data_IF_509031384565
#
_entry.id   IF_509031384565
#
_cell.length_a   1.000
_cell.length_b   1.000
_cell.length_c   1.000
_cell.angle_alpha   90.00
_cell.angle_beta   90.00
_cell.angle_gamma   90.00
#
_symmetry.space_group_name_H-M   'P 1'
#
loop_
_entity.id
_entity.type
_entity.pdbx_description
1 polymer ?
#
# COMPACT_ATOMS: atom_id res chain seq x y z
N UNK A 1 13.37 -14.86 -21.55
CA UNK A 1 12.28 -14.04 -21.16
C UNK A 1 11.62 -14.41 -23.26
N UNK A 2 10.27 -14.69 -22.99
CA UNK A 2 9.79 -15.10 -24.33
C UNK A 2 9.65 -13.39 -25.14
N UNK A 3 9.37 -13.26 -26.30
CA UNK A 3 9.14 -11.91 -27.04
C UNK A 3 8.57 -10.77 -26.37
N UNK A 4 7.04 -11.89 -26.45
CA UNK A 4 5.91 -11.30 -26.00
C UNK A 4 6.12 -10.98 -24.40
N UNK A 5 6.87 -11.57 -23.37
CA UNK A 5 6.73 -10.85 -21.98
C UNK A 5 8.20 -9.68 -22.04
N UNK A 6 8.75 -9.67 -23.51
CA UNK A 6 9.70 -8.20 -23.14
C UNK A 6 8.88 -7.24 -23.61
N UNK A 7 8.08 -6.75 -24.70
CA UNK A 7 6.80 -6.33 -25.23
C UNK A 7 6.04 -5.75 -23.96
N UNK A 8 5.86 -6.94 -23.15
CA UNK A 8 4.63 -6.41 -22.36
C UNK A 8 5.00 -5.58 -21.03
N UNK A 9 6.33 -6.34 -20.74
CA UNK A 9 7.58 -5.11 -20.09
C UNK A 9 7.79 -3.40 -20.28
N UNK A 10 8.31 -3.76 -21.46
CA UNK A 10 8.41 -2.12 -22.14
C UNK A 10 7.16 -1.20 -21.79
N UNK A 11 6.11 -2.04 -22.48
CA UNK A 11 4.70 -1.32 -22.65
C UNK A 11 4.50 -1.02 -20.75
N UNK A 12 4.40 -2.16 -20.06
CA UNK A 12 4.11 -1.61 -18.50
C UNK A 12 5.10 -0.20 -17.88
N UNK A 13 6.65 -0.46 -18.41
CA UNK A 13 7.53 0.35 -17.76
C UNK A 13 7.49 2.08 -18.45
N UNK A 14 6.58 2.36 -19.70
CA UNK A 14 6.37 3.04 -20.44
C UNK A 14 5.06 3.47 -19.67
N UNK A 15 4.16 2.92 -19.51
CA UNK A 15 2.62 3.12 -18.89
C UNK A 15 3.27 3.94 -17.36
N UNK A 16 4.26 3.03 -16.71
CA UNK A 16 4.54 3.83 -15.24
C UNK A 16 5.10 4.57 -15.13
N UNK A 17 6.40 5.20 -16.28
CA UNK A 17 6.85 6.58 -16.42
C UNK A 17 5.45 7.54 -16.74
N UNK A 18 4.50 7.14 -17.92
CA UNK A 18 4.01 8.04 -17.98
C UNK A 18 2.67 8.75 -16.68
N UNK A 19 2.73 7.58 -16.34
CA UNK A 19 1.22 7.75 -14.62
C UNK A 19 2.10 8.37 -14.04
N UNK A 20 3.78 8.23 -14.05
CA UNK A 20 4.38 8.83 -12.79
C UNK A 20 4.20 10.34 -12.96
N UNK A 21 4.44 10.85 -14.01
CA UNK A 21 4.19 12.04 -14.84
C UNK A 21 3.22 12.88 -14.65
N UNK A 22 2.04 12.03 -14.63
CA UNK A 22 0.74 12.80 -14.50
C UNK A 22 0.41 12.87 -13.31
N UNK A 23 0.96 12.22 -11.91
CA UNK A 23 0.56 12.02 -10.71
C UNK A 23 1.48 13.26 -10.14
N UNK A 24 2.73 12.97 -10.61
CA UNK A 24 3.60 14.54 -10.37
C UNK A 24 2.84 15.74 -10.54
N UNK A 25 2.38 16.09 -11.75
CA UNK A 25 1.15 17.29 -11.89
C UNK A 25 -0.28 17.46 -10.62
N UNK A 26 -0.67 15.98 -10.82
CA UNK A 26 -1.56 15.95 -9.86
C UNK A 26 -2.09 16.24 -8.39
N UNK A 27 -0.49 15.60 -7.82
CA UNK A 27 0.14 15.73 -6.36
C UNK A 27 1.16 16.87 -5.82
N UNK A 28 2.00 17.07 -6.42
CA UNK A 28 2.93 17.91 -6.19
C UNK A 28 3.39 18.89 -6.56
N UNK A 29 2.73 19.45 -8.08
CA UNK A 29 2.71 20.51 -8.44
C UNK A 29 1.24 20.89 -7.99
N UNK A 30 0.53 20.92 -7.68
CA UNK A 30 -1.02 21.57 -6.99
C UNK A 30 -1.23 21.56 -5.44
N UNK A 31 0.23 20.36 -4.85
CA UNK A 31 0.04 20.44 -3.62
C UNK A 31 -1.24 19.73 -2.83
N UNK A 32 -2.00 19.22 -3.43
CA UNK A 32 -2.85 18.77 -3.16
C UNK A 32 -3.03 17.00 -3.19
N UNK A 33 -3.53 16.26 -2.06
CA UNK A 33 -3.89 15.14 -2.08
C UNK A 33 -5.09 14.73 -1.83
N UNK A 34 -6.10 14.13 -3.03
CA UNK A 34 -7.22 13.78 -3.12
C UNK A 34 -7.52 12.23 -2.83
N UNK A 35 -8.46 11.52 -2.27
CA UNK A 35 -8.53 10.15 -2.03
C UNK A 35 -8.05 9.43 -3.79
N UNK A 36 -8.55 9.85 -5.04
CA UNK A 36 -8.37 9.33 -6.10
C UNK A 36 -6.97 9.54 -6.24
N UNK A 37 -6.32 10.79 -6.20
CA UNK A 37 -4.60 10.45 -6.61
C UNK A 37 -3.93 9.85 -5.32
N UNK A 38 -4.42 9.40 -4.26
CA UNK A 38 -3.72 8.41 -3.26
C UNK A 38 -3.92 7.20 -3.37
N UNK A 39 -5.05 7.10 -4.17
CA UNK A 39 -5.25 5.18 -4.47
C UNK A 39 -4.64 5.16 -5.63
N UNK A 40 -4.47 5.88 -6.80
CA UNK A 40 -4.12 6.02 -8.03
C UNK A 40 -2.10 5.96 -7.83
N UNK A 41 -1.59 6.86 -6.62
CA UNK A 41 0.05 7.04 -6.37
C UNK A 41 0.04 5.50 -5.75
N UNK A 42 -1.09 4.84 -4.40
CA UNK A 42 -0.71 3.68 -4.08
C UNK A 42 -0.47 2.46 -5.39
N UNK A 43 -1.49 2.80 -6.62
CA UNK A 43 -1.25 1.66 -7.63
C UNK A 43 -0.12 1.94 -8.18
N UNK A 44 0.10 2.96 -8.79
CA UNK A 44 1.59 3.23 -9.18
C UNK A 44 3.09 2.62 -8.29
N UNK A 45 2.88 2.82 -6.93
CA UNK A 45 4.05 2.04 -6.24
C UNK A 45 3.57 0.19 -6.29
N UNK A 46 2.25 -0.04 -6.10
CA UNK A 46 2.14 -1.46 -6.36
C UNK A 46 2.81 -2.04 -7.79
N UNK A 47 2.55 -0.67 -8.97
CA UNK A 47 2.60 -1.58 -10.52
C UNK A 47 4.12 -1.73 -10.10
N UNK A 48 5.34 -1.13 -9.68
CA UNK A 48 6.65 -0.80 -9.45
C UNK A 48 7.16 -2.09 -9.07
N UNK A 49 6.63 -2.21 -8.14
CA UNK A 49 6.79 -3.83 -7.40
C UNK A 49 6.25 -5.19 -8.22
N UNK A 50 5.44 -4.86 -8.61
CA UNK A 50 4.61 -5.56 -9.94
C UNK A 50 5.98 -6.16 -10.83
N UNK A 51 6.25 -4.77 -11.42
CA UNK A 51 7.24 -5.07 -12.76
C UNK A 51 8.37 -6.02 -12.02
N UNK A 52 9.01 -5.37 -10.87
CA UNK A 52 9.75 -6.31 -10.07
C UNK A 52 9.90 -7.39 -10.09
N UNK A 53 8.65 -7.95 -9.61
CA UNK A 53 8.46 -9.39 -9.95
C UNK A 53 7.96 -10.05 -10.93
N UNK A 54 7.66 -9.69 -11.92
CA UNK A 54 7.31 -9.92 -13.30
C UNK A 54 8.55 -10.88 -14.06
N UNK A 55 9.91 -9.90 -13.41
CA UNK A 55 11.07 -10.02 -13.69
C UNK A 55 11.40 -11.23 -13.31
N UNK A 56 11.02 -12.01 -12.15
CA UNK A 56 11.26 -13.29 -11.30
C UNK A 56 10.49 -13.85 -11.91
N UNK A 57 10.79 -15.30 -12.35
CA UNK A 57 9.91 -16.47 -12.84
C UNK A 57 8.54 -16.72 -12.09
N UNK A 58 9.28 -16.82 -10.61
CA UNK A 58 8.52 -18.00 -10.21
C UNK A 58 7.39 -16.35 -9.17
N UNK A 59 7.53 -15.33 -10.10
CA UNK A 59 6.73 -14.18 -9.19
C UNK A 59 5.56 -13.63 -10.43
N UNK A 60 5.49 -14.46 -11.36
CA UNK A 60 4.95 -13.98 -12.48
C UNK A 60 3.02 -13.15 -12.30
N UNK A 61 2.94 -14.53 -12.03
CA UNK A 61 1.34 -14.60 -11.25
C UNK A 61 1.13 -13.42 -10.80
N UNK A 62 1.78 -13.51 -9.14
CA UNK A 62 1.69 -12.02 -8.27
C UNK A 62 2.24 -10.84 -9.19
N UNK A 63 3.03 -10.79 -9.61
CA UNK A 63 3.16 -9.42 -10.51
C UNK A 63 2.17 -8.84 -11.36
N UNK A 64 1.62 -9.72 -12.23
CA UNK A 64 0.44 -9.44 -13.15
C UNK A 64 -0.65 -8.98 -12.29
N UNK A 65 -1.30 -9.97 -11.04
CA UNK A 65 -1.93 -9.23 -10.23
C UNK A 65 -1.81 -7.94 -9.82
N UNK A 66 -0.57 -7.49 -9.36
CA UNK A 66 -0.04 -5.90 -8.65
C UNK A 66 -0.20 -5.28 -10.05
N UNK A 67 -0.04 -5.22 -11.12
CA UNK A 67 -0.37 -4.53 -12.45
C UNK A 67 -2.14 -4.58 -12.32
N UNK A 68 -2.49 -5.10 -12.34
CA UNK A 68 -3.91 -5.41 -12.96
C UNK A 68 -4.39 -3.92 -11.54
N UNK A 69 -4.03 -4.42 -10.43
CA UNK A 69 -4.47 -3.52 -9.37
C UNK A 69 -4.06 -2.23 -9.85
N UNK A 70 -2.91 -1.48 -10.19
CA UNK A 70 -2.35 -0.95 -10.53
C UNK A 70 -2.92 -0.24 -11.58
N UNK A 71 -3.79 -0.96 -12.80
CA UNK A 71 -4.64 -0.09 -13.63
C UNK A 71 -5.69 0.00 -13.43
N UNK A 72 -6.61 -0.44 -12.80
CA UNK A 72 -7.29 0.21 -11.86
C UNK A 72 -7.80 0.85 -10.93
N UNK A 73 -6.30 1.18 -10.32
CA UNK A 73 -6.61 2.52 -9.34
C UNK A 73 -5.35 3.57 -10.26
N UNK A 74 -5.31 3.18 -11.37
CA UNK A 74 -4.77 4.47 -12.26
C UNK A 74 -5.86 5.13 -13.03
N UNK A 75 -7.17 4.75 -13.00
CA UNK A 75 -8.19 5.62 -13.25
C UNK A 75 -8.71 6.25 -12.60
N UNK A 76 -8.22 6.59 -11.22
CA UNK A 76 -8.95 7.44 -9.95
C UNK A 76 -7.87 8.79 -10.49
N UNK A 77 -7.08 8.73 -11.13
CA UNK A 77 -5.88 9.86 -11.35
C UNK A 77 -6.77 11.35 -12.19
N UNK A 78 -7.66 11.08 -12.67
CA UNK A 78 -8.34 12.23 -13.57
C UNK A 78 -9.67 12.81 -12.78
N UNK A 79 -10.48 11.56 -11.96
CA UNK A 79 -11.70 11.91 -11.05
C UNK A 79 -11.57 12.87 -9.57
N UNK A 80 -10.05 13.78 -9.69
CA UNK A 80 -9.82 14.09 -7.69
C UNK A 80 -9.24 15.41 -8.29
N UNK A 81 -10.35 16.19 -9.22
CA UNK A 81 -9.84 17.67 -9.57
C UNK A 81 -11.29 18.52 -8.25
N UNK A 82 -11.46 17.89 -7.33
CA UNK A 82 -11.80 18.37 -6.00
C UNK A 82 -11.09 19.55 -5.29
N UNK A 83 -11.06 20.51 -5.25
CA UNK A 83 -10.36 21.46 -4.75
C UNK A 83 -9.84 20.86 -3.14
N UNK A 84 -8.91 20.32 -3.40
CA UNK A 84 -7.94 20.43 -2.02
C UNK A 84 -7.53 21.61 -1.38
N UNK A 85 -8.02 22.35 -0.43
CA UNK A 85 -7.22 23.01 0.42
C UNK A 85 -5.78 22.91 0.05
N UNK A 86 -5.12 23.84 -0.82
CA UNK A 86 -3.44 23.95 -0.74
C UNK A 86 -3.28 24.34 0.84
N UNK A 87 -2.72 23.29 0.74
CA UNK A 87 -1.94 23.53 2.30
C UNK A 87 -0.71 24.47 2.75
N UNK A 88 -1.19 25.38 3.28
CA UNK A 88 0.32 26.60 3.68
C UNK A 88 1.51 26.61 4.18
N UNK A 89 1.54 24.71 4.40
CA UNK A 89 3.03 24.25 4.85
C UNK A 89 3.90 24.51 3.67
N UNK A 90 5.21 24.54 4.09
CA UNK A 90 6.60 24.79 2.94
C UNK A 90 6.36 22.89 2.21
N UNK A 91 6.45 23.54 0.69
CA UNK A 91 6.43 22.54 -0.55
C UNK A 91 7.25 20.91 0.01
N UNK A 92 8.45 21.29 0.69
CA UNK A 92 9.25 20.27 1.52
C UNK A 92 8.77 19.45 2.24
N UNK A 93 8.11 19.88 3.49
CA UNK A 93 7.49 19.61 4.58
C UNK A 93 5.93 18.66 3.93
N UNK A 94 5.57 18.83 3.63
CA UNK A 94 4.01 18.57 2.33
C UNK A 94 4.71 17.19 2.19
N UNK A 95 5.38 17.40 0.97
CA UNK A 95 6.01 16.47 -0.23
C UNK A 95 6.76 15.10 0.63
N UNK A 96 7.82 15.37 1.69
CA UNK A 96 8.76 14.61 2.77
C UNK A 96 7.55 13.76 3.43
N UNK A 97 6.52 14.24 4.12
CA UNK A 97 5.13 13.54 5.07
C UNK A 97 4.55 12.67 3.64
N UNK A 98 4.04 13.16 3.25
CA UNK A 98 2.87 12.72 1.94
C UNK A 98 3.94 11.09 1.55
N UNK A 99 4.97 11.54 1.06
CA UNK A 99 5.84 10.77 0.39
C UNK A 99 6.04 9.18 0.90
N UNK A 100 6.41 9.77 2.13
CA UNK A 100 6.65 8.88 3.27
C UNK A 100 5.43 7.81 3.95
N UNK A 101 4.79 8.35 4.16
CA UNK A 101 3.09 7.96 4.35
C UNK A 101 2.52 7.22 3.29
N UNK A 102 2.81 7.59 1.94
CA UNK A 102 1.79 7.17 0.70
C UNK A 102 3.22 5.90 0.43
N UNK A 103 4.06 5.84 0.53
CA UNK A 103 5.06 4.74 0.59
C UNK A 103 5.05 3.64 1.60
N UNK A 104 4.60 4.05 3.02
CA UNK A 104 4.79 3.42 3.92
C UNK A 104 3.15 2.44 3.95
N UNK A 105 1.91 3.23 3.57
CA UNK A 105 0.52 2.46 3.04
C UNK A 105 0.94 1.13 1.80
N UNK A 106 1.56 1.90 0.75
CA UNK A 106 1.94 1.38 -0.32
C UNK A 106 2.46 -0.43 -0.21
N UNK A 107 3.30 -0.32 0.81
CA UNK A 107 4.59 -1.91 1.09
C UNK A 107 3.43 -2.51 1.84
N UNK A 108 2.51 -1.99 3.15
CA UNK A 108 2.10 -2.32 3.57
C UNK A 108 0.48 -3.05 3.16
N UNK A 109 0.26 -2.09 1.62
CA UNK A 109 -0.91 -3.01 1.12
C UNK A 109 -0.25 -4.12 0.10
N UNK A 110 0.81 -4.27 -0.39
CA UNK A 110 1.96 -5.72 -1.18
C UNK A 110 1.71 -6.62 -0.06
N UNK A 111 2.29 -6.30 1.33
CA UNK A 111 2.81 -7.19 2.62
C UNK A 111 1.07 -7.97 2.78
N UNK A 112 -0.01 -6.88 2.70
CA UNK A 112 -1.15 -7.52 2.91
C UNK A 112 -1.59 -8.86 1.48
N UNK A 113 -1.50 -8.06 0.50
CA UNK A 113 -1.96 -8.66 -0.25
C UNK A 113 -0.96 -9.84 -0.88
N UNK A 114 0.25 -9.99 -0.24
CA UNK A 114 1.05 -11.14 -0.11
C UNK A 114 0.47 -11.74 1.13
N UNK A 115 0.36 -11.82 1.93
CA UNK A 115 -0.25 -12.28 2.95
C UNK A 115 -1.64 -13.02 2.57
N UNK A 116 -2.67 -12.68 1.85
CA UNK A 116 -3.61 -13.53 1.08
C UNK A 116 -3.15 -14.13 0.12
N UNK A 117 -2.53 -13.83 -0.48
CA UNK A 117 -1.76 -14.97 -1.32
C UNK A 117 -1.55 -16.27 -1.27
N UNK A 118 -0.75 -15.74 -0.14
CA UNK A 118 0.37 -16.84 0.30
C UNK A 118 -1.16 -18.01 1.74
N UNK A 119 -1.75 -17.62 1.92
CA UNK A 119 -2.87 -17.55 2.26
C UNK A 119 -3.83 -18.71 1.36
N UNK A 120 -3.99 -18.16 0.71
CA UNK A 120 -5.27 -19.00 -0.84
C UNK A 120 -4.28 -20.16 -1.08
N UNK A 121 -2.31 -20.10 -0.98
CA UNK A 121 -2.14 -21.25 -1.42
C UNK A 121 -1.43 -22.35 -0.40
N UNK A 122 -1.60 -21.69 1.08
CA UNK A 122 -1.11 -22.65 1.88
C UNK A 122 -2.99 -23.30 1.94
N UNK A 123 -3.91 -22.16 1.97
CA UNK A 123 -5.25 -23.65 2.14
C UNK A 123 -5.77 -24.69 0.70
N UNK A 124 -5.03 -23.77 -0.38
CA UNK A 124 -4.88 -25.13 -1.95
C UNK A 124 -4.50 -26.44 -1.78
N UNK A 125 -2.80 -26.57 -0.91
CA UNK A 125 -1.73 -27.20 -0.47
C UNK A 125 -2.50 -28.41 0.23
N UNK A 126 -3.38 -27.78 1.28
CA UNK A 126 -4.35 -28.91 3.01
C UNK A 126 -5.31 -29.88 1.61
N UNK A 127 -6.17 -28.89 1.46
CA UNK A 127 -7.22 -29.40 0.69
C UNK A 127 -7.34 -30.52 -0.31
N UNK A 128 -6.48 -29.85 -1.71
CA UNK A 128 -6.48 -30.80 -3.25
C UNK A 128 -5.52 -31.61 -3.04
N UNK A 129 -4.28 -31.97 -2.44
CA UNK A 129 -3.15 -33.11 -2.44
C UNK A 129 -2.48 -32.33 -3.42
N UNK A 130 -0.72 -32.14 -3.54
CA UNK A 130 -0.12 -32.21 -4.31
C UNK A 130 -0.53 -32.75 -5.89
N UNK A 131 -1.25 -33.43 -6.33
CA UNK A 131 -1.79 -33.95 -7.52
C UNK A 131 -1.87 -32.90 -8.35
N UNK A 132 -1.15 -32.02 -9.19
CA UNK A 132 -1.53 -31.75 -10.87
C UNK A 132 -1.21 -30.19 -11.21
N UNK A 133 -0.78 -29.45 -9.98
CA UNK A 133 -0.39 -28.22 -10.14
C UNK A 133 0.95 -27.65 -9.97
N UNK A 134 1.42 -27.96 -11.41
CA UNK A 134 3.02 -27.70 -11.29
C UNK A 134 2.88 -26.32 -12.24
N UNK A 135 2.46 -25.58 -11.54
CA UNK A 135 2.43 -24.23 -11.89
C UNK A 135 3.22 -23.43 -11.02
N UNK A 136 4.29 -22.57 -11.79
CA UNK A 136 5.62 -21.93 -11.20
C UNK A 136 5.01 -20.76 -10.21
N UNK A 137 4.76 -21.26 -9.40
CA UNK A 137 4.06 -20.26 -8.27
C UNK A 137 5.11 -20.11 -7.04
N UNK A 138 5.61 -18.97 -6.46
CA UNK A 138 6.39 -18.96 -5.70
C UNK A 138 6.29 -19.52 -4.15
N UNK A 139 7.21 -20.37 -3.81
CA UNK A 139 7.53 -20.89 -2.47
C UNK A 139 6.83 -20.04 -1.42
N UNK A 140 6.23 -21.31 -0.45
CA UNK A 140 5.50 -20.26 0.50
C UNK A 140 6.39 -19.44 1.39
N UNK A 141 7.22 -20.04 1.67
CA UNK A 141 8.84 -19.33 2.26
C UNK A 141 8.97 -18.00 1.59
N UNK A 142 9.10 -17.69 0.01
CA UNK A 142 9.29 -16.99 -0.74
C UNK A 142 8.19 -16.03 -0.21
N UNK A 143 6.90 -16.06 -0.70
CA UNK A 143 6.23 -15.32 -0.22
C UNK A 143 5.92 -14.94 1.45
N UNK A 144 6.50 -15.33 2.38
CA UNK A 144 6.37 -15.17 3.72
C UNK A 144 7.77 -13.96 3.74
N UNK A 145 8.49 -14.01 2.93
CA UNK A 145 10.15 -13.78 3.19
C UNK A 145 9.90 -12.27 2.40
N UNK A 146 9.25 -11.71 1.34
CA UNK A 146 8.92 -10.85 0.81
C UNK A 146 7.85 -9.81 1.73
N UNK A 147 6.36 -10.73 1.77
CA UNK A 147 5.69 -9.85 3.22
C UNK A 147 6.30 -9.29 3.90
N UNK A 148 6.99 -10.10 5.11
CA UNK A 148 7.80 -9.85 5.95
C UNK A 148 9.01 -8.42 5.51
N UNK A 149 9.65 -8.18 4.51
CA UNK A 149 10.71 -7.54 3.90
C UNK A 149 9.42 -6.23 3.61
N UNK A 150 8.50 -6.46 3.11
CA UNK A 150 7.38 -5.08 2.74
C UNK A 150 6.91 -4.63 4.50
N UNK A 151 6.50 -5.43 5.02
CA UNK A 151 6.22 -5.22 6.13
C UNK A 151 7.01 -4.66 7.97
N UNK A 152 8.50 -4.54 7.11
CA UNK A 152 9.26 -4.12 7.89
C UNK A 152 9.78 -2.34 7.01
N UNK A 153 10.33 -2.41 5.90
CA UNK A 153 10.34 -1.49 5.27
C UNK A 153 8.86 -0.55 5.35
N UNK A 154 8.06 -0.75 5.20
CA UNK A 154 6.47 -0.38 5.30
C UNK A 154 6.42 0.48 6.89
N UNK A 155 6.47 -0.31 7.84
CA UNK A 155 6.25 -0.06 9.23
C UNK A 155 7.43 1.04 9.48
N UNK A 156 8.95 1.09 8.68
CA UNK A 156 9.92 1.88 9.30
C UNK A 156 9.26 2.99 8.28
N UNK A 157 8.63 3.54 7.47
CA UNK A 157 8.57 4.26 6.78
C UNK A 157 7.17 4.89 7.47
N UNK A 158 6.35 4.14 7.99
CA UNK A 158 5.35 4.68 8.68
C UNK A 158 5.54 5.39 10.20
N UNK A 159 6.34 4.81 10.93
CA UNK A 159 7.00 5.13 11.90
C UNK A 159 7.46 6.31 11.77
N UNK A 160 8.25 7.07 10.67
CA UNK A 160 8.91 8.51 10.50
C UNK A 160 7.65 9.29 9.70
N UNK A 161 6.62 8.34 9.02
CA UNK A 161 5.27 9.29 9.04
C UNK A 161 5.00 9.83 10.60
N UNK A 162 4.13 8.56 11.51
CA UNK A 162 3.57 9.22 11.64
C UNK A 162 4.40 10.17 12.92
N UNK A 163 5.61 10.96 13.36
CA UNK A 163 6.74 10.93 14.12
C UNK A 163 6.59 12.72 13.13
N UNK A 164 7.28 12.50 11.90
CA UNK A 164 6.89 13.53 11.00
C UNK A 164 5.68 14.04 11.44
N UNK A 165 4.47 13.58 11.80
CA UNK A 165 3.33 14.04 11.31
C UNK A 165 3.27 14.62 12.92
N UNK A 166 3.68 14.14 14.05
CA UNK A 166 3.46 14.97 15.32
C UNK A 166 4.46 16.37 15.65
N UNK A 167 5.00 16.44 14.42
CA UNK A 167 6.56 17.72 14.52
C UNK A 167 5.79 18.48 13.71
N UNK A 168 5.14 18.16 13.24
CA UNK A 168 4.50 19.13 12.04
C UNK A 168 2.77 19.31 12.32
N UNK A 169 2.09 19.06 13.24
CA UNK A 169 0.62 19.00 13.70
C UNK A 169 0.78 19.84 14.98
N UNK A 170 0.20 21.15 14.78
CA UNK A 170 0.19 22.00 16.26
C UNK A 170 -1.38 22.30 17.03
N UNK A 171 -2.38 21.14 16.29
CA UNK A 171 -3.23 20.89 17.35
C UNK A 171 -4.51 19.71 16.34
N UNK A 172 -4.05 18.52 17.51
CA UNK A 172 -4.89 17.04 16.37
C UNK A 172 -6.45 17.27 16.93
N UNK A 173 -6.45 17.72 17.78
CA UNK A 173 -8.19 18.02 18.39
C UNK A 173 -8.91 19.11 17.58
N UNK A 174 -8.36 20.47 17.18
CA UNK A 174 -9.25 21.31 16.61
C UNK A 174 -9.06 20.75 15.25
N UNK A 175 -8.39 19.67 14.77
CA UNK A 175 -8.65 19.25 12.90
C UNK A 175 -9.27 18.16 12.69
N UNK A 176 -10.01 17.28 13.67
CA UNK A 176 -10.42 16.51 13.63
C UNK A 176 -9.74 15.26 13.01
N UNK A 177 -8.49 15.32 13.13
CA UNK A 177 -7.47 14.14 13.34
C UNK A 177 -7.59 13.03 13.81
N UNK A 178 -7.73 13.26 15.28
CA UNK A 178 -7.44 12.21 16.30
C UNK A 178 -7.89 11.13 15.58
N UNK A 179 -8.94 10.18 15.34
CA UNK A 179 -9.44 9.13 15.00
C UNK A 179 -8.55 8.77 13.72
N UNK A 180 -8.05 9.44 12.30
CA UNK A 180 -7.40 9.40 12.14
C UNK A 180 -5.71 8.73 12.52
N UNK A 181 -5.59 9.40 13.27
CA UNK A 181 -3.85 9.08 14.22
C UNK A 181 -3.82 7.97 14.50
N UNK A 182 -5.50 7.86 15.48
CA UNK A 182 -5.35 6.64 16.74
C UNK A 182 -5.33 5.62 15.54
N UNK A 183 -6.40 5.52 14.99
CA UNK A 183 -6.01 3.80 13.79
C UNK A 183 -4.94 4.03 13.38
N UNK A 184 -4.28 4.64 12.53
CA UNK A 184 -2.61 4.88 12.45
C UNK A 184 -1.71 4.13 13.52
N UNK A 185 -1.83 4.79 15.00
CA UNK A 185 -1.09 4.41 15.83
C UNK A 185 -1.53 2.96 16.70
N UNK A 186 -2.70 2.63 16.33
CA UNK A 186 -3.28 0.68 16.44
C UNK A 186 -2.54 0.19 15.29
N UNK A 187 -2.83 0.54 13.71
CA UNK A 187 -2.45 -0.39 12.70
C UNK A 187 -0.59 -0.16 13.02
N UNK A 188 -0.07 0.97 13.40
CA UNK A 188 1.43 0.49 13.43
C UNK A 188 1.81 -0.47 15.03
N UNK A 189 1.42 -0.24 16.44
CA UNK A 189 1.39 -1.13 17.12
C UNK A 189 1.03 -2.67 16.74
N UNK A 190 0.15 -2.86 15.99
CA UNK A 190 0.23 -3.93 15.30
C UNK A 190 0.78 -4.80 14.44
N UNK A 191 1.37 -3.96 13.69
CA UNK A 191 2.59 -4.42 12.91
C UNK A 191 3.90 -4.46 13.50
N UNK A 192 4.14 -4.02 14.78
CA UNK A 192 5.31 -3.83 15.86
C UNK A 192 5.46 -4.94 16.11
N UNK A 193 4.32 -5.46 16.91
CA UNK A 193 3.44 -6.90 17.77
C UNK A 193 3.81 -7.88 16.16
N UNK A 194 3.63 -8.21 15.30
CA UNK A 194 3.50 -9.10 14.15
C UNK A 194 5.45 -8.91 13.85
N UNK A 195 6.28 -7.89 13.80
CA UNK A 195 7.74 -7.71 13.58
C UNK A 195 8.42 -8.57 14.86
N UNK A 196 8.36 -7.97 16.26
CA UNK A 196 8.61 -8.68 17.60
C UNK A 196 8.12 -10.21 17.51
N UNK A 197 7.12 -10.74 17.47
CA UNK A 197 6.81 -11.86 17.48
C UNK A 197 7.03 -12.60 16.49
N UNK A 198 7.47 -12.60 15.28
CA UNK A 198 8.67 -12.73 14.06
C UNK A 198 10.06 -13.26 14.54
N UNK A 199 10.63 -12.06 15.19
CA UNK A 199 11.64 -11.82 15.56
C UNK A 199 11.86 -13.32 16.61
N UNK A 200 11.04 -12.79 18.07
CA UNK A 200 10.99 -13.39 19.22
C UNK A 200 10.34 -14.94 19.18
N UNK A 201 9.33 -14.93 18.33
CA UNK A 201 8.70 -16.21 18.59
C UNK A 201 8.37 -17.06 17.24
N UNK A 202 9.24 -16.52 16.39
CA UNK A 202 8.99 -17.09 15.02
C UNK A 202 7.45 -17.16 14.56
N UNK A 203 6.89 -16.38 14.81
CA UNK A 203 5.34 -16.55 14.66
C UNK A 203 5.56 -16.38 12.81
N UNK A 204 4.66 -17.38 12.30
CA UNK A 204 4.95 -17.51 10.78
C UNK A 204 3.00 -17.81 10.55
N UNK A 205 2.92 -18.14 8.98
CA UNK A 205 2.04 -18.59 8.36
C UNK A 205 0.62 -17.96 8.71
N UNK A 206 -0.34 -18.66 9.34
CA UNK A 206 -1.84 -18.37 9.77
C UNK A 206 -1.67 -17.09 10.75
N UNK A 207 -0.96 -17.17 12.29
CA UNK A 207 -0.86 -15.80 12.60
C UNK A 207 -0.65 -14.72 12.43
N UNK A 208 0.36 -15.00 11.06
CA UNK A 208 1.55 -13.59 10.73
C UNK A 208 0.30 -12.87 9.60
N UNK A 209 -0.16 -14.12 8.98
CA UNK A 209 -1.08 -13.01 8.11
C UNK A 209 -2.61 -12.52 8.36
N UNK A 210 -2.73 -13.40 9.79
CA UNK A 210 -3.79 -12.39 10.39
C UNK A 210 -3.67 -11.13 10.32
N UNK A 211 -2.77 -11.00 11.76
CA UNK A 211 -1.87 -9.67 11.68
C UNK A 211 -1.52 -8.62 11.03
N UNK A 212 -1.05 -9.20 9.62
CA UNK A 212 -1.06 -8.50 8.71
C UNK A 212 -2.12 -7.71 7.80
N UNK A 213 -3.12 -8.55 7.79
CA UNK A 213 -4.23 -8.23 7.46
C UNK A 213 -4.96 -7.54 8.37
N UNK A 214 -5.38 -7.64 9.54
CA UNK A 214 -5.94 -6.47 10.31
C UNK A 214 -5.50 -5.52 10.43
N UNK A 215 -3.89 -5.57 10.94
CA UNK A 215 -3.12 -3.70 10.60
C UNK A 215 -3.46 -3.21 9.48
N UNK A 216 -2.92 -3.92 8.21
CA UNK A 216 -3.75 -3.33 7.32
C UNK A 216 -5.38 -2.63 6.89
N UNK A 217 -5.90 -3.30 7.37
CA UNK A 217 -7.45 -2.98 7.24
C UNK A 217 -7.52 -2.11 8.34
N UNK A 218 -6.77 -1.46 9.58
CA UNK A 218 -7.09 -0.39 10.81
C UNK A 218 -6.28 0.53 9.79
N UNK A 219 -5.39 0.45 8.86
CA UNK A 219 -4.55 1.42 7.72
C UNK A 219 -5.47 2.31 7.02
N UNK A 220 -6.16 1.26 6.23
CA UNK A 220 -7.53 1.46 5.06
C UNK A 220 -8.23 2.41 5.73
N UNK A 221 -9.15 2.22 7.44
CA UNK A 221 -9.94 2.34 7.86
C UNK A 221 -9.45 4.19 8.74
N UNK A 222 -8.12 4.45 8.45
CA UNK A 222 -7.28 5.15 9.04
C UNK A 222 -7.32 6.41 8.25
N UNK A 223 -7.36 5.99 6.74
CA UNK A 223 -7.04 6.58 5.45
C UNK A 223 -8.31 6.86 4.86
N UNK A 224 -9.19 6.03 4.20
CA UNK A 224 -10.44 6.08 3.42
C UNK A 224 -11.41 6.23 4.79
N UNK A 225 -11.69 5.37 5.87
CA UNK A 225 -12.46 5.99 6.51
C UNK A 225 -13.12 6.60 7.08
N UNK A 226 -12.09 7.70 7.76
CA UNK A 226 -12.42 8.78 8.29
C UNK A 226 -12.73 10.32 7.50
N UNK A 227 -12.43 9.86 5.93
CA UNK A 227 -13.27 10.96 5.02
C UNK A 227 -14.46 10.13 4.64
N UNK A 228 -14.80 8.76 4.32
CA UNK A 228 -16.20 8.32 4.47
C UNK A 228 -16.74 8.37 5.06
N UNK A 229 -16.78 8.08 6.14
CA UNK A 229 -17.57 8.59 7.58
C UNK A 229 -17.90 9.70 7.74
N UNK A 230 -17.23 10.58 7.60
CA UNK A 230 -17.47 12.53 7.47
C UNK A 230 -18.49 12.90 6.43
N UNK A 231 -18.03 12.45 5.11
CA UNK A 231 -18.56 13.25 3.64
C UNK A 231 -19.68 12.18 3.92
N UNK A 232 -20.36 11.04 3.63
CA UNK A 232 -20.99 10.37 3.33
C UNK A 232 -21.96 10.02 4.96
N UNK A 233 -21.29 9.92 5.89
CA UNK A 233 -22.56 9.48 7.02
C UNK A 233 -22.85 10.79 7.97
N UNK A 234 -22.07 11.81 7.78
CA UNK A 234 -22.12 13.11 8.50
C UNK A 234 -22.37 14.28 8.22
N UNK A 235 -22.41 14.26 6.27
CA UNK A 235 -22.67 15.07 5.54
C UNK A 235 -21.94 16.55 5.76
N UNK A 236 -20.85 16.59 6.30
CA UNK A 236 -19.94 17.60 6.38
C UNK A 236 -18.86 17.28 5.45
N UNK A 237 -18.86 18.38 4.56
CA UNK A 237 -17.80 18.73 3.35
C UNK A 237 -16.31 19.42 4.41
N UNK A 238 -15.47 18.73 4.41
CA UNK A 238 -13.74 19.27 4.91
C UNK A 238 -13.67 20.95 4.24
N UNK A 239 -13.06 21.37 4.85
CA UNK A 239 -12.05 23.04 4.57
C UNK A 239 -11.01 22.41 5.11
#
# INVERSE_FOLDING_TARGET
MTPLTAIALALAAAAVAAHGGLLWYATVAQQALSLGSTASLTGWLLALLGIYYVLRSDFRGLGSVLLGIAGITALFTAGGQLPAEAGTAPLWQFVSHALMATLAYSLLAAAALLAFAGSLKDRRLRHVGTAGWTVRLPSLDDIERHMFACILAGFALLSLAIFSGLIFVRDLMAQHLAHKTVLASLAWVIFGVLLLGRWQFGWRGRKATTLALVGFALLLLAYFGSRFVLEMVLGRQWG
#
